data_IF_943933836732
#
_entry.id   IF_943933836732
#
_cell.length_a   1.000
_cell.length_b   1.000
_cell.length_c   1.000
_cell.angle_alpha   90.00
_cell.angle_beta   90.00
_cell.angle_gamma   90.00
#
_symmetry.space_group_name_H-M   'P 1'
#
loop_
_entity.id
_entity.type
_entity.pdbx_description
1 polymer ?
#
# COMPACT_ATOMS: atom_id res chain seq x y z
N UNK A 1 -21.38 9.05 -16.52
CA UNK A 1 -19.71 8.25 -15.95
C UNK A 1 -19.88 7.35 -15.04
N UNK A 2 -19.11 6.61 -15.29
CA UNK A 2 -18.84 5.72 -13.86
C UNK A 2 -18.59 6.37 -12.70
N UNK A 3 -19.25 6.27 -11.45
CA UNK A 3 -18.87 7.34 -10.20
C UNK A 3 -17.16 6.71 -9.84
N UNK A 4 -16.45 7.04 -9.34
CA UNK A 4 -14.41 7.22 -9.25
C UNK A 4 -15.20 6.95 -7.53
N UNK A 5 -14.45 5.52 -7.51
CA UNK A 5 -14.53 4.96 -6.22
C UNK A 5 -13.24 5.32 -5.87
N UNK A 6 -13.35 5.92 -4.25
CA UNK A 6 -12.42 6.59 -3.48
C UNK A 6 -12.84 5.99 -1.75
N UNK A 7 -11.92 5.08 -0.85
CA UNK A 7 -11.90 4.81 -0.01
C UNK A 7 -11.41 6.16 0.74
N UNK A 8 -12.35 5.88 2.25
CA UNK A 8 -12.05 6.48 3.01
C UNK A 8 -10.79 6.97 3.70
N UNK A 9 -9.81 5.90 4.15
CA UNK A 9 -8.50 6.46 4.01
C UNK A 9 -7.95 6.76 3.17
N UNK A 10 -8.33 6.74 1.92
CA UNK A 10 -7.05 6.33 0.73
C UNK A 10 -7.73 8.65 0.47
N UNK A 11 -9.01 8.95 0.74
CA UNK A 11 -9.05 10.38 0.66
C UNK A 11 -8.19 11.06 1.61
N UNK A 12 -8.50 10.81 3.02
CA UNK A 12 -7.99 11.33 4.08
C UNK A 12 -6.34 11.68 4.55
N UNK A 13 -5.94 9.95 4.00
CA UNK A 13 -4.69 9.78 3.99
C UNK A 13 -4.00 10.99 3.17
N UNK A 14 -4.23 10.59 1.66
CA UNK A 14 -3.85 11.27 0.73
C UNK A 14 -3.97 13.20 0.43
N UNK A 15 -5.06 13.54 1.47
CA UNK A 15 -4.77 14.78 1.30
C UNK A 15 -4.18 15.60 2.72
N UNK A 16 -4.46 14.83 3.98
CA UNK A 16 -4.34 15.64 5.23
C UNK A 16 -3.11 15.06 5.85
N UNK A 17 -2.03 14.09 5.42
CA UNK A 17 -1.18 13.25 6.08
C UNK A 17 -0.26 14.24 5.70
N UNK A 18 0.30 14.53 7.33
CA UNK A 18 1.68 15.42 7.35
C UNK A 18 2.66 15.02 7.96
N UNK A 19 3.69 15.62 8.02
CA UNK A 19 5.02 14.81 9.27
C UNK A 19 5.73 14.21 8.59
N UNK A 20 6.91 13.61 9.40
CA UNK A 20 7.75 12.61 8.44
C UNK A 20 7.44 11.05 7.99
N UNK A 21 8.43 10.31 7.80
CA UNK A 21 8.49 8.72 8.03
C UNK A 21 9.54 8.74 9.04
N UNK A 22 8.79 7.99 9.79
CA UNK A 22 9.51 6.80 11.18
C UNK A 22 9.32 5.97 11.28
N UNK A 23 10.83 5.40 10.96
CA UNK A 23 10.78 3.57 11.40
C UNK A 23 10.57 3.14 12.86
N UNK A 24 10.61 3.77 13.72
CA UNK A 24 10.53 3.27 14.95
C UNK A 24 8.87 2.76 15.06
N UNK A 25 8.22 3.63 14.43
CA UNK A 25 6.64 3.19 14.45
C UNK A 25 6.43 2.29 13.52
N UNK A 26 7.32 1.69 12.43
CA UNK A 26 7.15 1.10 11.52
C UNK A 26 7.14 -1.10 11.76
N UNK A 27 6.43 -1.71 11.45
CA UNK A 27 6.81 -3.12 11.63
C UNK A 27 5.47 -4.17 11.35
N UNK A 28 5.57 -5.54 10.90
CA UNK A 28 4.27 -6.27 10.35
C UNK A 28 3.99 -6.73 11.68
N UNK A 29 4.70 -6.97 12.93
CA UNK A 29 3.53 -7.11 14.39
C UNK A 29 3.14 -6.26 15.16
N UNK A 30 3.19 -5.17 14.58
CA UNK A 30 2.17 -4.20 14.74
C UNK A 30 0.81 -3.84 14.03
N UNK A 31 0.85 -4.29 12.72
CA UNK A 31 -0.85 -4.42 12.10
C UNK A 31 -1.12 -5.42 12.39
N UNK A 32 -1.07 -6.61 12.78
CA UNK A 32 -1.36 -7.68 13.70
C UNK A 32 -1.78 -7.66 14.88
N UNK A 33 -1.46 -7.28 15.62
CA UNK A 33 -1.33 -6.26 16.97
C UNK A 33 -2.53 -5.43 16.99
N UNK A 34 -2.63 -4.51 16.28
CA UNK A 34 -3.74 -3.24 15.98
C UNK A 34 -5.19 -4.04 15.65
N UNK A 35 -5.21 -5.41 15.30
CA UNK A 35 -6.40 -6.03 14.61
C UNK A 35 -6.54 -6.75 15.40
N UNK A 36 -6.22 -6.62 16.41
CA UNK A 36 -6.14 -7.57 18.01
C UNK A 36 -6.56 -7.09 19.36
N UNK A 37 -5.93 -5.72 19.07
CA UNK A 37 -6.47 -4.63 19.94
C UNK A 37 -7.73 -4.24 19.57
N UNK A 38 -8.04 -3.95 18.54
CA UNK A 38 -9.34 -3.34 17.80
C UNK A 38 -10.48 -4.44 18.33
N UNK A 39 -10.44 -5.52 18.40
CA UNK A 39 -11.33 -6.83 18.52
C UNK A 39 -11.45 -7.23 19.58
N UNK A 40 -10.08 -6.70 20.72
CA UNK A 40 -10.32 -6.88 22.23
C UNK A 40 -11.26 -5.33 22.14
N UNK A 41 -11.07 -4.35 22.44
CA UNK A 41 -11.89 -3.02 22.72
C UNK A 41 -13.06 -2.69 21.96
N UNK A 42 -13.46 -3.48 20.95
CA UNK A 42 -14.67 -4.16 20.28
C UNK A 42 -15.81 -4.79 21.23
N UNK A 43 -15.17 -5.57 21.85
CA UNK A 43 -15.88 -7.23 22.24
C UNK A 43 -16.12 -6.40 23.74
N UNK A 44 -15.22 -5.35 24.17
CA UNK A 44 -15.53 -5.14 25.66
C UNK A 44 -16.10 -3.67 25.85
N UNK A 45 -16.51 -3.15 24.73
CA UNK A 45 -17.53 -2.03 24.39
C UNK A 45 -18.53 -2.28 24.80
N UNK A 46 -18.88 -3.75 24.85
CA UNK A 46 -20.95 -4.98 25.34
C UNK A 46 -21.40 -4.61 24.41
N UNK A 47 -22.89 -4.81 24.89
CA UNK A 47 -24.01 -4.71 23.87
C UNK A 47 -24.44 -3.50 23.48
N UNK A 48 -24.78 -2.64 22.14
CA UNK A 48 -25.12 -1.74 21.27
C UNK A 48 -23.96 -1.35 20.93
N UNK A 49 -22.89 -1.65 20.81
CA UNK A 49 -21.58 -1.07 20.05
C UNK A 49 -21.52 -2.26 18.53
N UNK A 50 -21.76 -1.38 17.79
CA UNK A 50 -21.83 -2.00 16.14
C UNK A 50 -20.25 -1.55 15.67
N UNK A 51 -19.44 -3.26 15.68
CA UNK A 51 -18.17 -2.88 15.12
C UNK A 51 -18.35 -3.01 13.36
N UNK A 52 -16.78 -2.30 13.02
CA UNK A 52 -16.29 -2.29 11.49
C UNK A 52 -17.71 -2.40 10.46
N UNK A 53 -18.29 -1.84 10.67
CA UNK A 53 -19.64 -0.80 9.80
C UNK A 53 -19.17 -0.87 9.09
N UNK A 54 -19.48 -1.13 7.55
CA UNK A 54 -19.10 -0.86 5.90
C UNK A 54 -20.09 0.13 6.12
N UNK A 55 -19.53 1.58 5.69
CA UNK A 55 -20.52 2.54 5.13
C UNK A 55 -19.99 3.00 3.52
N UNK A 56 -21.30 3.73 2.82
CA UNK A 56 -20.78 4.15 1.35
C UNK A 56 -21.48 5.16 1.36
N UNK A 57 -21.28 6.39 0.28
CA UNK A 57 -22.07 7.25 0.47
C UNK A 57 -21.70 7.76 -1.10
N UNK A 58 -22.96 8.67 -2.08
CA UNK A 58 -22.27 9.05 -2.99
C UNK A 58 -22.52 10.37 -2.87
N UNK A 59 -21.77 10.95 -3.79
CA UNK A 59 -21.34 12.30 -3.57
C UNK A 59 -20.54 13.04 -4.99
N UNK A 60 -21.13 14.26 -5.09
CA UNK A 60 -20.54 15.02 -6.50
C UNK A 60 -19.67 16.19 -6.05
N UNK A 61 -18.49 16.40 -6.64
CA UNK A 61 -17.62 17.21 -6.22
C UNK A 61 -16.80 17.56 -8.07
N UNK A 62 -16.57 19.27 -8.17
CA UNK A 62 -16.48 19.57 -9.48
C UNK A 62 -16.61 18.72 -10.67
N UNK A 63 -18.25 18.06 -10.65
CA UNK A 63 -18.63 17.72 -12.29
C UNK A 63 -18.33 16.25 -11.92
N UNK A 64 -17.43 15.64 -10.91
CA UNK A 64 -17.10 14.25 -10.80
C UNK A 64 -18.23 13.55 -9.47
N UNK A 65 -18.33 12.56 -9.91
CA UNK A 65 -19.91 11.45 -9.18
C UNK A 65 -18.44 10.70 -8.31
N UNK A 66 -18.27 10.81 -7.33
CA UNK A 66 -17.50 9.93 -5.99
C UNK A 66 -18.39 8.78 -5.60
N UNK A 67 -17.77 7.70 -5.12
CA UNK A 67 -18.32 6.90 -4.37
C UNK A 67 -17.83 6.64 -3.39
N UNK A 68 -17.94 7.27 -1.83
CA UNK A 68 -16.97 7.11 -0.95
C UNK A 68 -17.21 5.82 -0.38
N UNK A 69 -16.25 4.93 0.46
CA UNK A 69 -16.24 3.66 1.06
C UNK A 69 -15.66 3.25 2.10
N UNK A 70 -15.65 2.63 3.28
CA UNK A 70 -14.96 2.32 4.18
C UNK A 70 -15.51 1.68 5.20
N UNK A 71 -14.95 1.32 6.14
CA UNK A 71 -15.38 0.86 8.08
C UNK A 71 -15.04 1.44 8.59
N UNK A 72 -15.93 1.71 9.61
CA UNK A 72 -16.10 3.01 10.69
C UNK A 72 -15.89 1.05 11.84
N UNK A 73 -14.55 1.68 12.89
CA UNK A 73 -14.16 0.85 13.16
C UNK A 73 -15.38 0.53 14.61
N UNK A 74 -16.21 1.75 15.04
CA UNK A 74 -17.59 1.39 15.69
C UNK A 74 -18.32 2.55 15.86
N UNK A 75 -19.60 1.58 15.99
CA UNK A 75 -20.83 2.90 16.35
C UNK A 75 -21.45 2.52 17.46
N UNK A 76 -21.93 3.11 18.12
CA UNK A 76 -22.92 3.31 19.53
C UNK A 76 -23.80 4.42 20.09
N UNK A 77 -24.57 4.24 20.46
CA UNK A 77 -25.46 5.35 20.95
C UNK A 77 -24.99 5.28 22.70
N UNK A 78 -24.63 6.83 22.81
CA UNK A 78 -23.92 6.84 24.79
C UNK A 78 -25.38 7.14 25.77
N UNK A 79 -25.18 7.16 26.70
CA UNK A 79 -26.11 7.35 27.72
C UNK A 79 -26.82 8.37 27.51
N UNK A 80 -26.94 9.54 26.74
CA UNK A 80 -27.59 11.04 26.59
C UNK A 80 -28.59 10.55 25.23
N UNK A 81 -28.39 9.51 24.78
CA UNK A 81 -28.89 8.79 23.18
C UNK A 81 -28.48 9.24 21.91
N UNK A 82 -26.79 9.84 22.08
CA UNK A 82 -26.32 10.74 21.01
C UNK A 82 -25.78 9.62 20.51
N UNK A 83 -25.56 9.54 18.78
CA UNK A 83 -24.81 8.37 18.21
C UNK A 83 -23.25 8.97 18.51
N UNK A 84 -22.47 7.79 18.39
CA UNK A 84 -21.00 8.02 18.93
C UNK A 84 -20.50 7.29 17.28
N UNK A 85 -19.26 8.14 16.69
CA UNK A 85 -18.82 7.12 16.01
C UNK A 85 -17.54 7.24 16.40
N UNK A 86 -16.96 5.45 16.63
CA UNK A 86 -15.41 5.47 17.30
C UNK A 86 -14.67 5.18 16.48
N UNK A 87 -13.43 5.48 16.38
CA UNK A 87 -12.05 5.45 15.65
C UNK A 87 -10.77 4.98 16.21
N UNK A 88 -10.87 3.85 16.71
CA UNK A 88 -9.64 3.67 17.43
C UNK A 88 -8.33 3.19 16.17
N UNK A 89 -7.45 3.99 17.31
CA UNK A 89 -6.25 3.60 16.75
C UNK A 89 -4.92 3.41 18.20
N UNK A 90 -4.24 2.50 18.14
CA UNK A 90 -2.81 2.01 18.82
C UNK A 90 -1.51 2.79 17.92
N UNK A 91 -1.18 3.09 19.56
CA UNK A 91 -0.03 3.55 19.22
C UNK A 91 1.62 3.01 20.30
N UNK A 92 2.21 3.67 20.26
CA UNK A 92 3.33 3.36 20.78
C UNK A 92 3.99 4.64 21.43
N UNK A 93 3.45 5.77 21.39
CA UNK A 93 3.67 7.51 21.85
C UNK A 93 3.56 6.99 23.37
N UNK A 94 4.32 7.47 24.11
CA UNK A 94 4.07 7.12 25.59
C UNK A 94 2.58 8.13 25.88
N UNK A 95 1.61 7.71 26.92
CA UNK A 95 0.30 8.15 27.11
C UNK A 95 0.26 9.64 27.66
N UNK A 96 0.90 9.78 28.73
CA UNK A 96 1.43 11.57 28.68
C UNK A 96 1.43 12.51 27.39
N UNK A 97 2.19 11.87 26.36
CA UNK A 97 2.68 12.39 25.43
C UNK A 97 1.28 12.69 24.23
N UNK A 98 0.27 11.18 24.19
CA UNK A 98 -0.74 11.38 23.47
C UNK A 98 -2.19 12.51 23.37
N UNK A 99 -1.92 13.49 22.57
CA UNK A 99 -2.71 14.55 22.20
C UNK A 99 -3.58 14.22 21.43
N UNK A 100 -4.68 15.10 21.65
CA UNK A 100 -6.13 15.02 21.03
C UNK A 100 -5.50 15.27 19.46
N UNK A 101 -4.81 16.23 19.21
CA UNK A 101 -4.84 16.34 17.41
C UNK A 101 -3.01 16.23 17.05
N UNK A 102 -2.83 15.24 17.69
CA UNK A 102 -1.62 14.19 17.02
C UNK A 102 -1.68 13.92 15.91
N UNK A 103 -2.34 13.47 15.33
CA UNK A 103 -2.41 13.41 14.16
C UNK A 103 -3.92 13.63 13.29
N UNK A 104 -3.82 14.49 12.43
CA UNK A 104 -4.99 15.05 11.85
C UNK A 104 -5.98 14.24 10.87
N UNK A 105 -5.41 12.89 10.48
CA UNK A 105 -6.26 11.92 9.48
C UNK A 105 -7.30 11.28 10.67
N UNK A 106 -7.00 10.98 11.45
CA UNK A 106 -7.32 9.72 12.84
C UNK A 106 -9.04 11.03 12.80
N UNK A 107 -9.10 12.21 13.13
CA UNK A 107 -10.24 13.22 12.90
C UNK A 107 -10.92 12.80 11.86
N UNK A 108 -10.65 13.13 10.91
CA UNK A 108 -10.96 12.89 9.69
C UNK A 108 -11.74 11.50 8.66
N UNK A 109 -11.22 10.78 9.76
CA UNK A 109 -11.61 9.39 9.16
C UNK A 109 -13.12 9.49 9.67
N UNK A 110 -13.02 9.75 11.16
CA UNK A 110 -14.19 9.59 12.10
C UNK A 110 -14.74 10.82 11.46
N UNK A 111 -14.98 11.68 11.48
CA UNK A 111 -15.35 13.07 10.50
C UNK A 111 -16.15 12.19 9.09
N UNK A 112 -15.34 11.51 8.50
CA UNK A 112 -16.09 11.25 7.29
C UNK A 112 -17.21 10.17 7.18
N UNK A 113 -16.17 9.61 8.16
CA UNK A 113 -17.69 8.29 8.63
C UNK A 113 -19.14 8.89 8.83
N UNK A 114 -18.81 9.78 10.13
CA UNK A 114 -20.03 10.67 10.66
C UNK A 114 -20.39 11.29 9.49
N UNK A 115 -20.23 11.85 8.87
CA UNK A 115 -20.25 12.10 7.79
C UNK A 115 -21.95 11.23 6.64
N UNK A 116 -20.74 10.06 6.57
CA UNK A 116 -21.72 9.18 5.30
C UNK A 116 -22.81 8.68 6.51
N UNK A 117 -22.69 8.10 7.85
CA UNK A 117 -23.73 7.54 8.59
C UNK A 117 -24.70 8.34 9.07
N UNK A 118 -24.34 9.69 9.59
CA UNK A 118 -25.55 10.79 9.69
C UNK A 118 -26.09 11.10 8.60
N UNK A 119 -25.83 11.03 7.52
CA UNK A 119 -26.74 11.37 6.51
C UNK A 119 -27.85 9.71 6.26
N UNK A 120 -27.18 8.42 6.35
CA UNK A 120 -28.00 7.43 6.19
C UNK A 120 -29.07 7.41 7.54
N UNK A 121 -28.60 7.78 8.28
CA UNK A 121 -29.49 7.43 9.48
C UNK A 121 -30.87 9.24 9.92
N UNK A 122 -30.35 9.93 8.53
CA UNK A 122 -30.79 11.69 8.98
C UNK A 122 -30.93 12.11 10.39
N UNK A 123 -29.88 11.59 11.06
CA UNK A 123 -29.59 12.17 11.80
C UNK A 123 -29.14 14.08 11.70
N UNK A 124 -29.55 14.87 13.50
CA UNK A 124 -28.68 16.06 13.14
C UNK A 124 -27.51 16.55 13.25
N UNK A 125 -27.20 15.70 14.64
CA UNK A 125 -26.04 15.89 15.21
C UNK A 125 -25.35 14.60 15.98
N UNK A 126 -24.07 14.04 15.58
CA UNK A 126 -23.37 12.90 16.13
C UNK A 126 -22.05 13.33 17.11
N UNK A 127 -21.40 12.57 17.64
CA UNK A 127 -20.28 12.32 18.07
C UNK A 127 -19.17 11.90 16.71
N UNK A 128 -18.19 12.39 17.20
CA UNK A 128 -17.04 11.63 16.78
C UNK A 128 -15.91 11.32 18.09
N UNK A 129 -15.53 9.98 18.29
CA UNK A 129 -14.79 10.07 19.41
C UNK A 129 -13.48 9.04 18.81
N UNK A 130 -12.34 9.58 19.26
CA UNK A 130 -11.03 8.93 18.84
C UNK A 130 -10.64 7.92 20.75
N UNK A 131 -10.11 6.37 19.96
CA UNK A 131 -9.78 5.67 21.29
C UNK A 131 -8.36 5.70 20.75
N UNK A 132 -6.88 6.02 21.48
CA UNK A 132 -6.24 5.51 21.77
C UNK A 132 -5.84 4.50 22.09
N UNK A 133 -4.91 3.32 22.12
CA UNK A 133 -4.48 2.18 22.98
C UNK A 133 -3.24 2.33 23.06
N UNK A 134 -2.21 2.85 24.10
CA UNK A 134 -1.12 2.68 24.19
C UNK A 134 -0.79 0.74 24.21
N UNK A 135 0.38 0.74 23.10
CA UNK A 135 0.91 -0.58 23.47
C UNK A 135 1.95 -1.32 24.05
N UNK A 136 2.26 -0.74 24.83
CA UNK A 136 2.91 -1.13 26.19
C UNK A 136 2.75 -1.17 27.81
N UNK A 137 1.80 -0.36 27.78
CA UNK A 137 1.18 0.06 29.10
C UNK A 137 -0.66 -0.46 29.23
N UNK A 138 -1.07 -0.65 27.93
CA UNK A 138 -2.59 -0.81 28.15
C UNK A 138 -3.64 -0.15 28.23
N UNK A 139 -2.73 1.57 28.28
CA UNK A 139 -3.60 2.60 28.49
C UNK A 139 -4.41 2.79 27.44
N UNK A 140 -5.83 3.48 28.01
CA UNK A 140 -6.77 4.14 26.63
C UNK A 140 -7.42 5.24 26.96
N UNK A 141 -6.56 5.77 25.83
CA UNK A 141 -6.81 7.28 25.70
C UNK A 141 -8.17 7.89 24.85
N UNK A 142 -9.57 8.75 25.85
CA UNK A 142 -10.71 9.00 24.40
C UNK A 142 -10.86 10.72 24.37
N UNK A 143 -10.99 10.82 23.32
CA UNK A 143 -11.31 12.32 22.97
C UNK A 143 -12.48 12.44 22.20
N UNK A 144 -13.22 13.21 22.41
CA UNK A 144 -14.53 12.94 21.94
C UNK A 144 -15.08 14.78 21.44
N UNK A 145 -15.53 14.70 20.29
CA UNK A 145 -15.99 15.86 19.26
C UNK A 145 -17.57 16.32 19.33
N UNK A 146 -17.64 17.02 19.37
CA UNK A 146 -19.49 17.20 18.67
C UNK A 146 -19.94 17.81 17.73
N UNK A 147 -20.37 16.92 16.55
CA UNK A 147 -20.97 17.58 15.25
C UNK A 147 -21.97 17.53 15.05
N UNK A 148 -22.56 18.77 13.91
CA UNK A 148 -23.84 18.68 13.13
C UNK A 148 -23.61 18.26 11.99
N UNK A 149 -24.33 17.71 11.50
CA UNK A 149 -24.54 17.02 10.12
C UNK A 149 -23.88 17.88 8.91
N UNK A 150 -24.40 19.12 9.64
CA UNK A 150 -23.67 20.16 8.45
C UNK A 150 -22.49 20.05 8.15
N UNK A 151 -22.15 20.40 9.16
CA UNK A 151 -20.53 20.33 9.18
C UNK A 151 -19.76 19.11 9.23
N UNK A 152 -19.71 17.88 8.81
CA UNK A 152 -19.29 17.09 8.67
C UNK A 152 -19.62 16.90 7.15
N UNK A 153 -20.63 16.91 6.59
CA UNK A 153 -21.09 17.04 5.12
C UNK A 153 -20.41 18.21 4.57
N UNK A 154 -20.12 19.39 4.95
CA UNK A 154 -19.27 20.59 4.52
C UNK A 154 -17.41 20.01 4.79
N UNK A 155 -17.31 19.48 5.63
CA UNK A 155 -16.50 18.86 5.87
C UNK A 155 -15.77 17.83 4.44
N UNK A 156 -16.51 16.80 4.27
CA UNK A 156 -16.21 15.86 3.37
C UNK A 156 -16.41 16.61 2.10
N UNK A 157 -16.91 17.49 1.46
CA UNK A 157 -17.53 18.33 0.42
C UNK A 157 -16.26 18.64 0.05
N UNK A 158 -15.41 19.46 1.18
CA UNK A 158 -14.05 20.28 0.96
C UNK A 158 -13.04 19.08 0.87
N UNK A 159 -13.03 17.80 1.31
CA UNK A 159 -12.02 17.15 1.14
C UNK A 159 -12.44 16.49 -0.59
N UNK A 160 -13.60 16.63 -0.99
CA UNK A 160 -13.73 15.90 -2.25
C UNK A 160 -13.21 17.05 -3.14
N UNK A 161 -13.84 18.74 -2.97
CA UNK A 161 -13.23 19.36 -3.81
C UNK A 161 -11.68 19.53 -4.11
N UNK A 162 -10.84 19.45 -3.46
CA UNK A 162 -9.70 19.48 -3.41
C UNK A 162 -9.12 18.18 -3.71
N UNK A 163 -9.80 16.79 -3.36
CA UNK A 163 -9.11 15.81 -4.33
C UNK A 163 -9.88 15.77 -5.60
N UNK A 164 -10.35 16.16 -6.25
CA UNK A 164 -11.19 16.23 -7.25
C UNK A 164 -10.08 16.68 -8.93
N UNK A 165 -9.42 17.77 -8.06
CA UNK A 165 -8.50 17.68 -9.81
C UNK A 165 -7.23 16.32 -9.78
N UNK A 166 -6.67 15.62 -8.87
CA UNK A 166 -6.40 14.52 -9.09
C UNK A 166 -7.49 13.79 -9.25
N UNK A 167 -8.53 13.00 -9.14
CA UNK A 167 -9.37 12.52 -9.82
C UNK A 167 -9.75 12.89 -11.28
N UNK A 168 -9.76 14.13 -11.47
CA UNK A 168 -10.25 14.60 -13.17
C UNK A 168 -8.50 14.01 -14.00
N UNK A 169 -7.26 13.80 -13.42
CA UNK A 169 -6.28 13.81 -13.86
C UNK A 169 -5.79 11.75 -13.81
N UNK A 170 -6.24 10.88 -13.20
CA UNK A 170 -6.86 9.67 -13.33
C UNK A 170 -7.38 9.85 -13.96
N UNK A 171 -8.91 10.10 -14.25
CA UNK A 171 -9.80 9.61 -15.23
C UNK A 171 -9.43 10.04 -16.66
N UNK A 172 -9.00 10.94 -17.08
CA UNK A 172 -8.38 11.62 -18.08
C UNK A 172 -7.04 10.67 -18.68
N UNK A 173 -6.54 9.98 -17.55
CA UNK A 173 -5.38 9.27 -18.23
C UNK A 173 -5.56 7.89 -18.38
N UNK A 174 -6.74 7.40 -17.60
CA UNK A 174 -7.52 6.25 -17.67
C UNK A 174 -7.76 6.35 -19.23
N UNK A 175 -8.53 7.38 -19.89
CA UNK A 175 -9.35 7.17 -21.41
C UNK A 175 -7.86 7.56 -22.23
N UNK A 176 -6.84 7.90 -21.47
CA UNK A 176 -6.14 8.24 -22.90
C UNK A 176 -5.07 6.85 -23.27
N UNK A 177 -4.58 6.08 -21.87
CA UNK A 177 -3.98 5.09 -22.10
C UNK A 177 -5.04 3.91 -22.43
N UNK A 178 -6.26 4.05 -22.07
CA UNK A 178 -7.04 3.01 -22.54
C UNK A 178 -6.97 2.82 -24.51
N UNK A 179 -7.18 4.41 -24.90
CA UNK A 179 -7.40 4.59 -26.75
C UNK A 179 -5.84 4.08 -26.80
N UNK A 180 -5.01 4.84 -26.38
CA UNK A 180 -3.26 4.23 -26.73
C UNK A 180 -2.63 2.72 -26.86
N UNK A 181 -3.11 2.43 -25.29
CA UNK A 181 -2.96 0.80 -25.44
C UNK A 181 -3.74 -0.24 -26.39
N UNK A 182 -4.85 -0.14 -26.29
CA UNK A 182 -5.72 -1.02 -27.64
C UNK A 182 -5.25 -0.37 -28.82
N UNK A 183 -4.54 0.60 -29.14
CA UNK A 183 -4.11 0.12 -30.45
C UNK A 183 -2.36 -0.09 -30.57
N UNK A 184 -2.25 -0.35 -29.63
CA UNK A 184 -0.29 -0.51 -29.28
C UNK A 184 -0.07 -1.49 -30.86
N UNK A 185 1.06 -1.49 -31.03
CA UNK A 185 1.32 -2.61 -32.22
C UNK A 185 2.48 -3.32 -31.61
N UNK A 186 3.03 -4.44 -32.25
CA UNK A 186 4.41 -5.06 -31.92
C UNK A 186 5.27 -4.47 -32.40
N UNK A 187 6.11 -4.30 -31.05
CA UNK A 187 7.32 -3.35 -31.54
C UNK A 187 8.72 -3.82 -32.41
N UNK A 188 8.33 -4.90 -33.36
CA UNK A 188 9.21 -5.41 -34.44
C UNK A 188 8.53 -5.81 -35.18
N UNK A 189 8.89 -5.98 -37.02
CA UNK A 189 9.21 -6.20 -38.12
C UNK A 189 8.27 -7.63 -37.99
N UNK A 190 8.56 -8.59 -37.37
CA UNK A 190 8.08 -9.65 -37.31
C UNK A 190 8.09 -10.10 -35.97
N UNK A 191 7.22 -11.33 -36.01
CA UNK A 191 7.74 -12.34 -34.68
C UNK A 191 8.67 -13.28 -34.47
N UNK A 192 9.30 -13.63 -33.57
CA UNK A 192 9.75 -14.97 -33.55
C UNK A 192 9.12 -16.76 -34.01
N UNK A 193 9.91 -17.46 -34.37
CA UNK A 193 9.11 -18.62 -34.13
C UNK A 193 8.64 -18.59 -32.37
N UNK A 194 7.29 -19.16 -32.49
CA UNK A 194 6.66 -19.54 -31.10
C UNK A 194 6.20 -18.02 -30.43
N UNK A 195 6.70 -17.16 -30.65
CA UNK A 195 6.19 -16.06 -30.19
C UNK A 195 5.07 -15.51 -30.56
N UNK A 196 4.57 -15.79 -31.77
CA UNK A 196 3.15 -14.99 -31.60
C UNK A 196 2.15 -15.82 -31.42
N UNK A 197 2.19 -17.64 -31.11
CA UNK A 197 1.44 -18.72 -30.21
C UNK A 197 1.62 -17.92 -28.52
N UNK A 198 2.65 -17.67 -28.43
CA UNK A 198 3.02 -17.36 -26.15
C UNK A 198 1.89 -15.90 -26.50
N UNK A 199 2.19 -15.08 -26.81
CA UNK A 199 1.59 -13.38 -26.98
C UNK A 199 0.13 -13.80 -27.14
N UNK A 200 -0.65 -14.78 -27.86
CA UNK A 200 -1.84 -14.85 -28.11
C UNK A 200 -2.36 -15.95 -26.90
N UNK A 201 -2.05 -16.65 -26.02
CA UNK A 201 -2.20 -17.62 -25.08
C UNK A 201 -2.01 -16.56 -23.97
N UNK A 202 -1.30 -15.75 -23.93
CA UNK A 202 -0.63 -14.58 -22.41
C UNK A 202 -2.13 -13.64 -22.85
N UNK A 203 -2.67 -13.40 -24.20
CA UNK A 203 -4.07 -12.26 -24.30
C UNK A 203 -5.16 -12.81 -24.29
N UNK A 204 -5.01 -14.29 -24.30
CA UNK A 204 -6.41 -15.14 -24.04
C UNK A 204 -6.54 -15.40 -22.33
N UNK A 205 -5.28 -15.24 -21.90
CA UNK A 205 -5.39 -15.81 -19.98
C UNK A 205 -5.40 -13.93 -19.68
N UNK A 206 -5.33 -13.28 -19.92
CA UNK A 206 -5.36 -11.59 -19.37
C UNK A 206 -7.13 -11.12 -19.37
N UNK A 207 -7.85 -11.84 -20.88
CA UNK A 207 -8.81 -11.11 -20.85
C UNK A 207 -9.81 -12.41 -20.99
N UNK A 208 -9.50 -13.55 -19.93
CA UNK A 208 -10.79 -14.43 -20.01
C UNK A 208 -11.48 -14.04 -19.15
N UNK A 209 -12.81 -14.52 -18.90
CA UNK A 209 -13.73 -13.77 -17.76
C UNK A 209 -13.09 -14.21 -15.92
N UNK A 210 -13.12 -13.31 -15.62
CA UNK A 210 -13.13 -13.66 -13.91
C UNK A 210 -13.53 -14.57 -13.54
N UNK A 211 -12.75 -15.84 -12.81
CA UNK A 211 -13.59 -16.50 -12.03
C UNK A 211 -13.15 -16.41 -10.75
N UNK A 212 -13.49 -17.25 -10.11
CA UNK A 212 -13.05 -17.40 -7.97
C UNK A 212 -11.80 -17.31 -7.83
N UNK A 213 -11.11 -17.84 -8.67
CA UNK A 213 -9.42 -18.41 -8.32
C UNK A 213 -8.49 -17.82 -9.31
N UNK A 214 -9.13 -16.99 -10.00
CA UNK A 214 -8.43 -16.15 -10.78
C UNK A 214 -8.13 -17.00 -12.00
N UNK A 215 -7.46 -16.76 -13.29
CA UNK A 215 -6.93 -17.24 -14.27
C UNK A 215 -5.39 -17.14 -13.92
N UNK A 216 -4.70 -18.48 -14.08
CA UNK A 216 -3.18 -18.90 -14.45
C UNK A 216 -2.70 -19.55 -15.56
N UNK A 217 -1.52 -19.14 -16.32
CA UNK A 217 -1.24 -19.48 -17.21
C UNK A 217 0.11 -20.20 -16.70
N UNK A 218 0.90 -21.40 -16.97
CA UNK A 218 2.36 -21.39 -16.42
C UNK A 218 2.43 -21.68 -18.48
N UNK A 219 3.98 -21.15 -19.22
CA UNK A 219 4.29 -20.67 -20.04
C UNK A 219 5.62 -21.09 -19.64
N UNK A 220 5.99 -22.40 -20.93
CA UNK A 220 7.64 -22.66 -20.73
C UNK A 220 7.80 -22.40 -22.25
N UNK A 221 9.07 -21.59 -22.30
CA UNK A 221 9.65 -21.00 -23.75
C UNK A 221 11.24 -21.21 -23.51
N UNK A 222 11.80 -21.52 -24.63
CA UNK A 222 13.46 -21.25 -24.67
C UNK A 222 13.85 -20.11 -24.28
N UNK A 223 15.46 -20.41 -24.33
CA UNK A 223 15.92 -18.48 -24.34
C UNK A 223 16.15 -18.15 -25.69
N UNK A 224 15.89 -17.09 -25.53
CA UNK A 224 16.15 -15.58 -27.18
C UNK A 224 14.82 -16.07 -27.68
N UNK A 225 13.74 -16.52 -27.56
CA UNK A 225 12.83 -16.45 -27.82
C UNK A 225 11.90 -14.74 -27.35
N UNK A 226 12.36 -14.39 -26.96
CA UNK A 226 11.35 -12.82 -26.38
C UNK A 226 10.53 -12.95 -25.84
N UNK A 227 10.66 -13.30 -25.11
CA UNK A 227 9.79 -14.04 -24.03
C UNK A 227 9.30 -12.71 -23.03
N UNK A 228 9.84 -11.90 -22.57
CA UNK A 228 9.32 -10.15 -21.92
C UNK A 228 8.30 -9.56 -22.72
N UNK A 229 8.96 -9.25 -24.01
CA UNK A 229 7.98 -8.80 -25.26
C UNK A 229 6.58 -10.03 -25.20
N UNK A 230 7.07 -10.84 -25.57
CA UNK A 230 5.75 -11.94 -25.75
C UNK A 230 4.76 -12.01 -24.48
N UNK A 231 4.93 -11.29 -23.50
CA UNK A 231 4.16 -11.44 -22.25
C UNK A 231 3.70 -9.88 -21.74
N UNK A 232 4.82 -8.96 -22.05
CA UNK A 232 4.17 -7.38 -21.59
C UNK A 232 2.98 -6.58 -22.81
N UNK A 233 3.79 -7.15 -24.15
CA UNK A 233 2.72 -6.32 -25.09
C UNK A 233 1.51 -7.08 -24.77
N UNK A 234 0.98 -8.27 -25.20
CA UNK A 234 -0.61 -8.23 -25.28
C UNK A 234 -0.88 -8.26 -23.36
N UNK A 235 -0.52 -7.85 -22.71
CA UNK A 235 -1.38 -7.91 -21.46
C UNK A 235 -1.48 -6.40 -21.11
N UNK A 236 -0.17 -5.30 -21.71
CA UNK A 236 -0.84 -4.20 -22.10
C UNK A 236 -2.05 -3.92 -22.99
N UNK A 237 -2.14 -4.83 -23.77
CA UNK A 237 -3.11 -4.99 -24.94
C UNK A 237 -4.86 -4.94 -24.08
N UNK A 238 -4.60 -5.66 -23.67
CA UNK A 238 -5.39 -6.38 -22.24
C UNK A 238 -5.93 -5.09 -21.47
N UNK A 239 -5.46 -4.62 -20.99
CA UNK A 239 -5.43 -3.35 -20.36
C UNK A 239 -5.90 -2.49 -21.56
N UNK A 240 -6.17 -2.26 -22.57
CA UNK A 240 -6.05 -1.39 -23.32
C UNK A 240 -7.95 -1.48 -23.81
N UNK A 241 -8.13 -2.45 -23.91
CA UNK A 241 -9.06 -3.49 -24.15
C UNK A 241 -10.67 -3.45 -22.33
N UNK A 242 -9.69 -2.66 -21.65
CA UNK A 242 -10.42 -2.48 -20.38
C UNK A 242 -10.47 -3.85 -19.48
N UNK A 243 -9.50 -5.00 -20.09
CA UNK A 243 -9.37 -6.25 -19.17
C UNK A 243 -8.03 -6.36 -17.91
N UNK A 244 -8.02 -5.55 -17.01
CA UNK A 244 -7.66 -5.24 -15.52
C UNK A 244 -7.08 -4.04 -15.75
N UNK A 245 -6.23 -3.72 -14.71
CA UNK A 245 -6.03 -1.99 -14.29
C UNK A 245 -4.83 -1.71 -13.89
N UNK A 246 -3.75 -2.87 -13.74
CA UNK A 246 -2.47 -2.60 -13.60
C UNK A 246 -1.87 -4.11 -13.57
N UNK A 247 -0.27 -3.68 -13.83
CA UNK A 247 0.49 -4.57 -14.80
C UNK A 247 1.61 -5.22 -13.27
N UNK A 248 1.50 -6.23 -12.93
CA UNK A 248 2.94 -6.27 -11.80
C UNK A 248 3.57 -7.27 -12.35
N UNK A 249 4.65 -6.82 -13.07
CA UNK A 249 6.16 -7.41 -13.71
C UNK A 249 7.46 -8.20 -12.51
N UNK A 250 7.32 -9.04 -12.16
CA UNK A 250 7.59 -9.81 -10.87
C UNK A 250 8.97 -10.38 -11.25
N UNK A 251 10.24 -10.08 -10.99
CA UNK A 251 11.07 -10.80 -11.20
C UNK A 251 12.40 -11.43 -9.85
N UNK A 252 12.80 -12.61 -10.03
CA UNK A 252 13.65 -12.81 -8.73
C UNK A 252 14.99 -11.78 -8.68
N UNK A 253 15.05 -11.01 -9.54
CA UNK A 253 16.72 -10.51 -10.14
C UNK A 253 16.68 -9.11 -10.55
N UNK A 254 17.21 -8.02 -10.24
CA UNK A 254 17.14 -6.85 -10.17
C UNK A 254 18.09 -6.88 -12.59
N UNK A 255 18.50 -7.98 -12.92
CA UNK A 255 18.76 -7.85 -14.33
C UNK A 255 17.67 -8.38 -15.15
N UNK A 256 16.69 -9.02 -14.78
CA UNK A 256 15.33 -8.99 -15.46
C UNK A 256 14.33 -7.80 -15.12
N UNK A 257 14.68 -7.33 -14.15
CA UNK A 257 14.04 -6.01 -14.12
C UNK A 257 14.41 -5.01 -15.24
N UNK A 258 15.58 -4.96 -15.51
CA UNK A 258 15.97 -3.95 -16.62
C UNK A 258 15.58 -4.71 -17.86
N UNK A 259 15.45 -6.37 -18.17
CA UNK A 259 14.98 -6.75 -19.32
C UNK A 259 13.30 -6.29 -20.11
N UNK A 260 12.60 -6.00 -18.61
CA UNK A 260 10.98 -5.23 -18.56
C UNK A 260 11.34 -4.14 -19.49
N UNK A 261 11.79 -2.92 -18.11
CA UNK A 261 12.25 -1.58 -18.84
C UNK A 261 12.54 -1.44 -20.02
N UNK A 262 13.74 -2.20 -20.26
CA UNK A 262 14.19 -2.28 -22.38
C UNK A 262 13.04 -2.50 -22.77
N UNK A 263 12.18 -3.41 -23.07
CA UNK A 263 11.09 -3.76 -22.80
C UNK A 263 9.74 -2.60 -23.54
N UNK A 264 9.63 -2.03 -22.27
CA UNK A 264 8.61 -0.86 -22.08
C UNK A 264 9.36 0.28 -22.88
N UNK A 265 10.69 1.15 -22.87
CA UNK A 265 11.67 1.57 -23.62
C UNK A 265 11.37 1.34 -25.36
N UNK A 266 11.67 0.26 -25.93
CA UNK A 266 11.10 -0.38 -27.37
C UNK A 266 9.92 -0.28 -27.47
N UNK A 267 8.89 -0.38 -26.66
CA UNK A 267 7.18 -0.04 -27.12
C UNK A 267 7.25 1.34 -27.29
N UNK A 268 7.68 2.30 -26.35
CA UNK A 268 7.88 3.78 -26.60
C UNK A 268 8.33 4.33 -27.69
N UNK A 269 9.70 3.49 -28.15
CA UNK A 269 10.30 4.17 -29.58
C UNK A 269 9.87 3.68 -30.47
N UNK A 270 8.81 2.73 -30.52
CA UNK A 270 8.12 1.82 -31.92
C UNK A 270 6.72 2.78 -31.76
N UNK A 271 6.32 3.40 -30.82
CA UNK A 271 5.11 4.71 -30.77
C UNK A 271 5.04 5.32 -30.12
N UNK A 272 5.87 6.85 -30.12
CA UNK A 272 5.94 7.86 -29.90
C UNK A 272 4.80 8.84 -28.58
N UNK A 273 3.43 7.84 -29.47
CA UNK A 273 1.97 8.52 -28.62
C UNK A 273 1.72 7.76 -27.50
N UNK A 274 2.77 6.82 -26.99
CA UNK A 274 2.24 5.81 -26.15
C UNK A 274 1.95 6.21 -24.49
N UNK A 275 0.49 5.99 -24.49
CA UNK A 275 0.38 6.59 -23.26
C UNK A 275 0.51 5.43 -22.30
N UNK A 276 1.97 5.40 -21.21
CA UNK A 276 2.12 4.68 -20.02
C UNK A 276 3.31 5.23 -19.15
N UNK A 277 2.32 4.56 -17.94
CA UNK A 277 3.43 5.16 -16.46
C UNK A 277 3.44 3.91 -16.13
N UNK A 278 5.17 3.51 -16.07
CA UNK A 278 5.88 2.65 -15.66
C UNK A 278 6.51 2.73 -14.05
N UNK A 279 6.91 2.13 -13.16
CA UNK A 279 7.69 2.47 -11.90
C UNK A 279 8.60 1.00 -11.72
N UNK A 280 9.79 1.20 -11.53
CA UNK A 280 10.49 0.36 -11.11
C UNK A 280 11.18 0.10 -9.42
N UNK A 281 10.12 -0.72 -8.58
CA UNK A 281 10.32 -0.83 -7.47
C UNK A 281 11.75 -1.47 -7.30
N UNK A 282 13.01 -0.81 -5.84
CA UNK A 282 13.49 -1.66 -5.78
C UNK A 282 14.12 -1.37 -3.93
N UNK A 283 14.87 -2.35 -3.51
CA UNK A 283 14.32 -2.34 -2.11
C UNK A 283 15.24 -1.11 -1.56
N UNK A 284 14.70 -0.78 -0.34
CA UNK A 284 15.22 0.61 0.58
C UNK A 284 16.46 0.30 0.47
N UNK A 285 16.80 -0.62 1.02
CA UNK A 285 18.81 -0.29 1.15
C UNK A 285 19.47 -0.13 -0.34
N UNK A 286 19.15 0.00 -1.23
CA UNK A 286 19.58 -0.13 -2.26
C UNK A 286 19.24 1.15 -3.00
N UNK A 287 18.71 1.96 -2.61
CA UNK A 287 17.79 3.45 -3.07
C UNK A 287 18.21 4.51 -2.02
N UNK A 288 18.88 4.16 -0.71
CA UNK A 288 18.74 4.90 -0.03
C UNK A 288 19.62 5.92 -0.14
N UNK A 289 19.48 7.63 0.18
CA UNK A 289 20.23 8.26 -0.30
C UNK A 289 20.85 9.01 0.63
N UNK A 290 21.11 8.37 2.07
CA UNK A 290 21.12 8.88 3.42
C UNK A 290 21.12 7.58 4.19
N UNK A 291 22.07 6.54 3.92
CA UNK A 291 22.00 5.23 4.94
C UNK A 291 22.84 5.34 5.78
N UNK A 292 23.09 5.02 7.63
CA UNK A 292 23.90 4.93 8.55
C UNK A 292 25.36 4.42 8.09
N UNK A 293 26.26 4.87 9.32
CA UNK A 293 27.43 4.39 8.82
C UNK A 293 28.01 2.97 8.63
N UNK A 294 26.96 1.98 8.81
CA UNK A 294 26.64 0.84 8.19
C UNK A 294 26.88 0.30 7.07
N UNK A 295 25.49 1.41 6.22
CA UNK A 295 25.23 1.39 5.16
C UNK A 295 23.65 1.05 5.33
N UNK A 296 22.80 1.10 6.38
CA UNK A 296 21.79 0.79 6.51
C UNK A 296 20.93 2.20 6.60
N UNK A 297 19.55 1.49 5.68
CA UNK A 297 18.29 2.68 6.18
C UNK A 297 17.89 3.35 7.31
N UNK A 298 18.30 4.35 8.25
CA UNK A 298 17.98 4.88 9.43
C UNK A 298 17.02 5.79 9.04
N UNK A 299 15.73 5.18 8.94
CA UNK A 299 14.54 6.35 8.53
C UNK A 299 13.86 7.24 9.94
N UNK A 300 14.64 7.91 10.57
CA UNK A 300 14.61 8.93 11.64
C UNK A 300 14.38 10.08 11.13
N UNK A 301 13.37 11.09 11.26
CA UNK A 301 13.15 12.41 11.05
C UNK A 301 14.67 13.50 11.49
N UNK A 302 15.05 13.10 12.39
CA UNK A 302 16.04 13.65 13.31
C UNK A 302 17.52 13.61 12.78
N UNK A 303 18.00 12.68 11.56
CA UNK A 303 19.01 11.88 11.20
C UNK A 303 18.93 12.16 9.64
N UNK A 304 17.31 11.93 9.05
CA UNK A 304 17.11 11.62 7.69
C UNK A 304 16.59 13.06 6.59
N UNK A 305 17.05 13.62 6.16
CA UNK A 305 16.15 14.89 5.58
C UNK A 305 15.31 14.10 4.56
N UNK A 306 15.59 13.62 4.07
CA UNK A 306 14.67 12.69 2.96
C UNK A 306 13.43 11.90 3.73
N UNK A 307 13.23 11.68 5.30
CA UNK A 307 12.49 11.28 6.24
C UNK A 307 11.67 12.68 6.61
N UNK A 308 12.33 13.20 6.97
CA UNK A 308 11.62 14.52 7.78
C UNK A 308 11.17 15.32 6.76
N UNK A 309 9.87 15.64 7.05
CA UNK A 309 8.92 16.34 6.70
C UNK A 309 8.66 15.95 5.17
N UNK A 310 8.44 14.44 4.79
CA UNK A 310 7.93 13.70 3.68
C UNK A 310 6.74 13.81 3.19
N UNK A 311 5.83 13.74 4.60
CA UNK A 311 4.65 13.37 3.78
C UNK A 311 4.23 14.95 3.48
N UNK A 312 4.43 16.10 3.63
CA UNK A 312 4.73 17.56 3.56
C UNK A 312 4.56 17.98 1.57
N UNK A 313 5.62 16.78 1.47
CA UNK A 313 6.42 17.33 -0.22
C UNK A 313 5.84 16.29 -1.12
N UNK A 314 5.47 14.94 -0.75
CA UNK A 314 5.46 14.52 -1.60
C UNK A 314 4.17 14.77 -2.37
N UNK A 315 2.84 15.08 -2.50
CA UNK A 315 2.67 15.49 -3.28
C UNK A 315 2.76 16.12 -4.31
N UNK A 316 3.55 17.13 -3.95
CA UNK A 316 3.91 18.05 -4.87
C UNK A 316 5.02 16.90 -6.15
N UNK A 317 6.11 16.73 -5.15
CA UNK A 317 6.92 15.68 -6.34
C UNK A 317 6.18 14.75 -7.07
N UNK A 318 4.68 14.05 -6.47
CA UNK A 318 4.24 13.23 -7.50
C UNK A 318 3.61 14.13 -8.52
N UNK A 319 2.43 15.32 -8.58
CA UNK A 319 2.49 16.10 -9.72
C UNK A 319 3.22 16.61 -10.14
N UNK A 320 4.54 17.01 -9.87
CA UNK A 320 5.45 17.10 -10.85
C UNK A 320 5.95 15.97 -12.00
N UNK A 321 6.15 14.62 -11.60
CA UNK A 321 6.55 13.46 -11.97
C UNK A 321 5.20 13.33 -12.94
N UNK A 322 3.72 13.68 -12.73
CA UNK A 322 2.78 13.02 -13.53
C UNK A 322 2.57 13.92 -14.25
N UNK A 323 3.49 15.19 -14.39
CA UNK A 323 3.09 16.26 -15.34
C UNK A 323 3.82 16.44 -16.32
N UNK A 324 5.30 15.42 -16.17
CA UNK A 324 6.76 15.84 -17.02
C UNK A 324 6.26 15.07 -18.21
N UNK A 325 5.19 14.23 -18.42
CA UNK A 325 4.81 13.52 -19.22
C UNK A 325 6.25 12.30 -19.68
N UNK A 326 6.90 12.26 -18.72
CA UNK A 326 7.63 10.65 -19.09
C UNK A 326 6.99 9.62 -18.75
N UNK A 327 6.06 9.73 -18.34
CA UNK A 327 5.50 7.86 -17.80
C UNK A 327 6.91 7.11 -17.12
N UNK A 328 8.18 7.38 -17.44
CA UNK A 328 9.32 6.01 -16.93
C UNK A 328 9.60 6.85 -15.48
N UNK A 329 9.51 5.97 -14.44
CA UNK A 329 9.86 6.10 -13.32
C UNK A 329 11.03 4.68 -12.86
N UNK A 330 11.65 4.68 -13.56
CA UNK A 330 13.14 4.09 -12.75
C UNK A 330 13.87 4.49 -11.95
N UNK A 331 14.61 3.51 -11.33
CA UNK A 331 15.82 4.36 -10.04
C UNK A 331 16.34 5.48 -10.09
N UNK A 332 16.75 5.82 -11.89
CA UNK A 332 17.63 7.05 -11.84
C UNK A 332 16.29 8.09 -11.37
N UNK A 333 15.41 8.20 -12.55
CA UNK A 333 14.40 9.09 -12.04
C UNK A 333 13.44 9.66 -10.83
N UNK A 334 13.62 8.41 -9.85
CA UNK A 334 13.29 8.43 -8.85
C UNK A 334 14.16 8.92 -7.91
N UNK A 335 15.18 8.32 -8.24
CA UNK A 335 16.74 9.54 -7.00
C UNK A 335 16.77 10.85 -7.78
N UNK A 336 16.51 11.45 -8.58
CA UNK A 336 16.78 12.31 -9.02
C UNK A 336 15.76 13.14 -8.88
N UNK A 337 14.25 12.63 -8.46
CA UNK A 337 13.00 13.83 -7.79
C UNK A 337 13.16 13.38 -6.48
N UNK A 338 13.84 12.19 -6.23
CA UNK A 338 14.54 12.46 -4.57
C UNK A 338 14.99 13.35 -4.19
N UNK A 339 16.27 14.00 -5.12
CA UNK A 339 16.87 14.84 -4.20
C UNK A 339 16.62 16.31 -4.89
N UNK A 340 15.61 16.61 -5.58
CA UNK A 340 15.00 17.90 -6.23
C UNK A 340 14.12 18.06 -5.14
N UNK A 341 12.85 17.09 -4.57
CA UNK A 341 12.06 17.22 -3.71
C UNK A 341 12.36 16.91 -2.27
N UNK A 342 13.50 16.88 -2.06
CA UNK A 342 13.96 15.97 -0.83
C UNK A 342 12.71 15.03 0.12
N UNK A 343 12.51 14.01 -0.99
CA UNK A 343 11.67 13.20 -0.55
C UNK A 343 12.43 11.67 -0.50
N UNK A 344 12.11 10.71 0.81
CA UNK A 344 12.51 9.17 0.25
C UNK A 344 12.18 8.55 -1.00
N UNK A 345 12.90 8.11 -1.68
CA UNK A 345 13.50 7.57 -3.38
C UNK A 345 12.00 6.31 -3.32
N UNK A 346 12.85 5.24 -2.38
CA UNK A 346 12.01 4.41 -1.53
C UNK A 346 10.09 4.53 -1.83
N UNK A 347 10.10 5.25 -0.53
CA UNK A 347 8.62 6.21 -0.58
C UNK A 347 7.99 6.71 -1.73
N UNK A 348 8.79 7.57 -2.14
CA UNK A 348 8.17 8.15 -3.53
C UNK A 348 7.97 6.97 -4.53
N UNK A 349 8.62 5.98 -4.47
CA UNK A 349 8.37 4.99 -5.81
C UNK A 349 7.17 4.18 -4.92
N UNK A 350 6.79 3.77 -3.87
CA UNK A 350 5.63 3.20 -3.50
C UNK A 350 4.37 4.38 -3.67
N UNK A 351 4.31 5.32 -3.65
CA UNK A 351 3.39 6.76 -3.66
C UNK A 351 2.91 6.86 -5.18
N UNK A 352 4.29 6.66 -5.76
CA UNK A 352 3.86 7.15 -7.56
C UNK A 352 3.09 5.84 -8.27
N UNK A 353 3.78 4.36 -7.67
CA UNK A 353 3.01 3.09 -8.32
C UNK A 353 1.40 3.15 -8.18
N UNK A 354 0.73 3.77 -7.24
CA UNK A 354 -0.46 3.97 -7.24
C UNK A 354 -1.27 4.40 -8.21
N UNK A 355 0.14 5.83 -9.63
CA UNK A 355 -0.74 6.17 -10.33
C UNK A 355 0.16 5.51 -11.64
N UNK A 356 0.91 4.54 -11.53
CA UNK A 356 1.43 4.24 -12.48
C UNK A 356 0.30 2.93 -13.18
N UNK A 357 0.36 2.35 -14.26
CA UNK A 357 -0.14 1.33 -14.99
C UNK A 357 0.66 -0.03 -14.79
N UNK A 358 2.18 -0.03 -14.67
CA UNK A 358 3.08 -0.94 -14.64
C UNK A 358 3.77 -0.74 -13.25
N UNK A 359 3.76 -1.60 -12.41
CA UNK A 359 4.92 -1.75 -11.42
C UNK A 359 5.72 -3.02 -11.71
N UNK A 360 6.88 -2.96 -12.13
CA UNK A 360 8.41 -3.62 -12.26
C UNK A 360 9.20 -3.85 -10.82
N UNK A 361 8.85 -5.05 -9.90
CA UNK A 361 9.66 -5.46 -8.91
C UNK A 361 10.05 -6.51 -8.37
N UNK A 362 11.14 -7.16 -7.46
CA UNK A 362 11.03 -8.28 -6.69
C UNK A 362 9.90 -8.90 -6.49
N UNK A 363 9.85 -10.17 -6.85
CA UNK A 363 8.84 -11.57 -6.33
C UNK A 363 8.13 -11.04 -4.51
N UNK A 364 9.04 -10.47 -4.14
CA UNK A 364 8.65 -10.06 -2.62
C UNK A 364 7.53 -9.16 -2.44
N UNK A 365 7.44 -8.31 -3.06
CA UNK A 365 6.16 -7.40 -3.03
C UNK A 365 4.94 -8.22 -3.77
N UNK A 366 5.09 -8.99 -3.85
CA UNK A 366 3.70 -9.90 -3.95
C UNK A 366 3.34 -11.13 -3.33
N UNK A 367 4.57 -11.98 -2.77
CA UNK A 367 4.43 -13.15 -2.02
C UNK A 367 4.91 -13.57 -0.85
N UNK A 368 5.53 -12.37 -0.30
CA UNK A 368 6.34 -12.09 0.82
C UNK A 368 5.56 -11.99 1.91
N UNK A 369 5.17 -12.46 3.00
CA UNK A 369 4.25 -12.39 3.87
C UNK A 369 4.20 -10.01 4.85
N UNK A 370 5.75 -10.41 4.69
CA UNK A 370 6.13 -9.29 5.70
C UNK A 370 6.18 -7.74 4.48
N UNK A 371 6.51 -7.82 3.59
CA UNK A 371 6.75 -6.98 2.64
C UNK A 371 5.98 -6.79 1.41
N UNK A 372 4.91 -7.19 1.14
CA UNK A 372 3.94 -7.66 -0.17
C UNK A 372 3.54 -5.80 0.15
N UNK A 373 2.82 -5.88 -0.95
CA UNK A 373 2.10 -4.59 -1.37
C UNK A 373 0.76 -4.43 -0.79
N UNK A 374 0.89 -4.36 0.76
CA UNK A 374 -0.76 -3.96 1.03
C UNK A 374 -1.34 -3.47 0.54
N UNK A 375 -0.73 -1.76 -0.14
CA UNK A 375 -1.83 -0.88 -0.31
C UNK A 375 -2.54 -1.16 -1.74
N UNK A 376 -2.29 -2.47 -2.13
CA UNK A 376 -2.62 -2.98 -3.57
C UNK A 376 -3.48 -4.57 -3.05
N UNK A 377 -2.98 -5.39 -2.25
CA UNK A 377 -3.51 -6.83 -1.89
C UNK A 377 -4.51 -6.99 -0.58
N UNK A 378 -4.53 -5.67 0.29
CA UNK A 378 -5.35 -6.01 1.14
C UNK A 378 -6.85 -5.52 0.99
N UNK A 379 -7.41 -4.98 -0.45
CA UNK A 379 -8.34 -5.37 -1.32
C UNK A 379 -8.32 -5.11 -2.35
N UNK A 380 -9.64 -6.36 -3.33
CA UNK A 380 -9.77 -6.61 -4.03
C UNK A 380 -9.57 -5.65 -5.11
N UNK A 381 -8.90 -5.90 -6.37
CA UNK A 381 -8.25 -5.23 -7.68
C UNK A 381 -7.94 -6.35 -8.68
N UNK A 382 -8.22 -5.44 -10.00
CA UNK A 382 -8.25 -6.27 -10.83
C UNK A 382 -6.68 -5.79 -11.79
N UNK A 383 -6.22 -6.40 -10.94
CA UNK A 383 -4.58 -6.78 -11.46
C UNK A 383 -4.27 -8.11 -12.10
N UNK A 384 -3.17 -7.63 -12.98
CA UNK A 384 -2.39 -8.78 -13.81
C UNK A 384 -1.15 -9.17 -13.29
N UNK A 385 -0.87 -10.23 -13.39
CA UNK A 385 0.51 -10.40 -12.64
C UNK A 385 1.38 -11.48 -13.85
N UNK A 386 2.49 -10.61 -14.19
CA UNK A 386 3.67 -11.46 -14.86
C UNK A 386 4.82 -11.53 -14.13
N UNK A 387 4.73 -13.21 -13.85
CA UNK A 387 6.13 -13.59 -13.07
C UNK A 387 7.31 -14.66 -13.81
N UNK A 388 8.03 -13.60 -13.98
CA UNK A 388 9.18 -14.13 -14.98
C UNK A 388 10.11 -15.03 -14.01
N UNK A 389 10.91 -15.82 -14.92
CA UNK A 389 11.38 -17.51 -14.00
C UNK A 389 10.60 -17.64 -13.36
N UNK A 390 9.54 -18.21 -13.32
CA UNK A 390 8.95 -18.19 -11.94
C UNK A 390 9.19 -19.41 -11.53
N UNK A 391 10.25 -20.53 -12.33
CA UNK A 391 11.08 -21.65 -11.58
C UNK A 391 11.47 -21.49 -10.17
N UNK A 392 12.57 -20.02 -9.93
CA UNK A 392 12.76 -19.27 -8.51
C UNK A 392 12.03 -19.72 -7.50
N UNK A 393 10.64 -19.68 -7.77
CA UNK A 393 9.22 -19.42 -6.30
C UNK A 393 9.55 -20.33 -5.52
N UNK A 394 9.66 -21.60 -5.58
CA UNK A 394 9.89 -22.58 -4.52
C UNK A 394 10.92 -22.48 -3.75
N UNK A 395 12.27 -21.84 -4.18
CA UNK A 395 13.26 -21.59 -3.16
C UNK A 395 13.35 -20.30 -2.90
N UNK A 396 12.47 -19.28 -3.12
CA UNK A 396 12.12 -18.34 -2.79
C UNK A 396 11.01 -18.13 -1.44
N UNK A 397 10.01 -18.82 -2.21
CA UNK A 397 8.76 -19.15 -0.86
C UNK A 397 9.46 -19.61 0.31
N UNK A 398 10.50 -20.62 -0.08
CA UNK A 398 10.90 -21.43 1.63
C UNK A 398 11.87 -20.46 2.29
N UNK A 399 12.51 -19.53 0.96
CA UNK A 399 13.36 -18.34 2.24
C UNK A 399 12.21 -17.60 2.66
N UNK A 400 11.11 -16.84 2.19
CA UNK A 400 9.80 -16.09 3.29
C UNK A 400 9.51 -16.29 3.78
N UNK A 401 9.43 -17.61 3.75
CA UNK A 401 8.34 -18.20 5.30
C UNK A 401 9.43 -19.01 6.16
N UNK A 402 10.70 -18.89 6.01
CA UNK A 402 11.55 -19.31 6.80
C UNK A 402 12.03 -18.70 7.79
N UNK A 403 12.15 -19.14 8.93
CA UNK A 403 12.81 -18.05 9.91
C UNK A 403 13.72 -18.77 10.43
N UNK A 404 14.97 -18.21 10.58
CA UNK A 404 16.31 -18.44 11.58
C UNK A 404 16.45 -17.96 12.81
N UNK A 405 16.30 -18.59 14.24
CA UNK A 405 16.39 -18.25 15.70
C UNK A 405 17.56 -19.11 16.25
N UNK A 406 18.31 -17.67 16.58
CA UNK A 406 19.81 -18.65 17.16
C UNK A 406 19.59 -18.44 18.89
N UNK A 407 20.42 -19.21 19.37
CA UNK A 407 20.64 -19.43 20.46
C UNK A 407 21.42 -18.28 21.00
N UNK A 408 22.28 -18.29 20.61
CA UNK A 408 23.79 -16.72 20.74
C UNK A 408 22.28 -15.13 20.93
N UNK A 409 21.12 -15.23 20.46
CA UNK A 409 20.52 -14.18 20.17
C UNK A 409 19.74 -14.04 21.90
N UNK A 410 19.36 -15.16 21.97
CA UNK A 410 18.53 -15.51 23.28
C UNK A 410 19.55 -15.23 24.38
N UNK A 411 21.28 -15.28 24.43
CA UNK A 411 22.16 -15.13 25.37
C UNK A 411 22.19 -13.73 25.69
N UNK A 412 22.51 -13.20 24.17
CA UNK A 412 22.69 -11.72 24.26
C UNK A 412 21.48 -10.72 24.68
N UNK A 413 20.63 -11.42 24.45
CA UNK A 413 18.72 -10.56 24.99
C UNK A 413 18.81 -10.68 26.44
N UNK A 414 19.66 -11.96 26.93
CA UNK A 414 18.93 -12.12 28.54
C UNK A 414 20.22 -11.03 29.15
N UNK A 415 21.38 -11.40 29.01
CA UNK A 415 22.68 -9.95 29.63
C UNK A 415 22.37 -9.08 29.26
N UNK A 416 21.67 -8.32 28.18
CA UNK A 416 20.68 -7.19 27.84
C UNK A 416 20.21 -7.06 29.17
N UNK A 417 18.77 -7.54 29.66
CA UNK A 417 17.91 -7.64 30.71
C UNK A 417 18.56 -7.49 32.07
N UNK A 418 20.22 -7.63 32.17
CA UNK A 418 20.58 -7.34 33.59
C UNK A 418 20.29 -8.43 34.65
N UNK A 419 20.72 -8.28 35.96
CA UNK A 419 20.13 -9.21 37.08
C UNK A 419 18.30 -9.16 37.32
N UNK A 420 18.00 -8.69 37.03
CA UNK A 420 16.32 -8.34 37.48
C UNK A 420 15.66 -9.13 37.38
N UNK A 421 14.16 -9.72 38.18
CA UNK A 421 13.39 -10.45 37.82
C UNK A 421 12.09 -9.85 36.60
N UNK A 422 11.88 -10.07 35.52
CA UNK A 422 11.08 -9.55 34.72
C UNK A 422 10.01 -11.14 34.03
N UNK A 423 9.36 -10.58 33.50
CA UNK A 423 8.65 -11.46 32.29
C UNK A 423 9.16 -11.78 31.05
N UNK A 424 10.16 -10.78 30.97
CA UNK A 424 10.59 -10.90 29.55
C UNK A 424 11.65 -12.13 29.66
N UNK A 425 12.75 -11.88 30.69
CA UNK A 425 13.32 -12.94 31.44
C UNK A 425 12.77 -14.25 31.24
N UNK A 426 12.08 -14.26 31.75
CA UNK A 426 11.25 -15.44 32.62
C UNK A 426 11.12 -16.48 30.97
N UNK A 427 10.17 -15.35 29.61
CA UNK A 427 10.23 -15.86 29.06
C UNK A 427 11.55 -16.21 27.79
N UNK A 428 12.00 -15.31 27.88
CA UNK A 428 13.71 -15.77 26.76
C UNK A 428 14.65 -17.37 27.94
N UNK A 429 13.84 -17.49 29.01
CA UNK A 429 14.36 -18.75 29.39
C UNK A 429 13.68 -20.35 29.31
N UNK A 430 12.57 -19.83 29.14
CA UNK A 430 11.70 -20.61 29.07
C UNK A 430 12.10 -21.40 27.16
N UNK A 431 12.25 -20.13 26.57
CA UNK A 431 12.70 -20.23 25.16
C UNK A 431 14.07 -20.91 24.87
N UNK A 432 14.74 -20.74 25.80
CA UNK A 432 16.42 -21.30 25.89
C UNK A 432 16.51 -22.38 26.20
N UNK A 433 15.20 -23.44 26.89
CA UNK A 433 14.57 -24.18 27.33
C UNK A 433 14.57 -25.69 26.18
N UNK A 434 13.69 -24.73 25.69
CA UNK A 434 13.07 -25.09 24.42
C UNK A 434 14.10 -25.46 23.13
N UNK A 435 15.15 -24.52 23.13
CA UNK A 435 16.21 -24.74 22.28
C UNK A 435 17.16 -25.84 22.26
N UNK A 436 17.14 -26.45 23.76
CA UNK A 436 17.86 -27.43 24.88
C UNK A 436 17.35 -29.05 24.82
N UNK A 437 15.78 -29.14 24.68
CA UNK A 437 15.22 -29.94 24.45
C UNK A 437 15.27 -30.19 22.78
N UNK A 438 14.77 -29.24 22.03
CA UNK A 438 15.01 -29.08 20.25
C UNK A 438 15.82 -29.85 19.97
N UNK A 439 17.36 -29.75 20.65
CA UNK A 439 18.43 -29.99 20.34
C UNK A 439 18.90 -31.55 20.39
N UNK A 440 17.80 -32.34 21.99
CA UNK A 440 18.25 -33.45 22.22
C UNK A 440 17.30 -34.65 20.94
N UNK A 441 15.84 -33.73 20.59
CA UNK A 441 15.06 -34.57 19.88
C UNK A 441 15.26 -34.80 18.14
N UNK A 442 17.07 -33.98 17.98
CA UNK A 442 17.32 -34.07 16.79
C UNK A 442 19.09 -34.83 16.56
N UNK A 443 19.07 -34.70 17.78
CA UNK A 443 20.56 -35.76 18.26
C UNK A 443 20.16 -37.42 17.92
#
# INVERSE_FOLDING_TARGET
MPAFRLPVRQLVEFLLRTGSIDSRFTGFDRANEGARIHRKLQKAAGEGYAAEVFLSGEREAAGIPFTIEGRADGIFTDEAGVTVIDEIKTTAVPADDIAEDMNPCHWAQGMVYGALYGRQQRLKKLDVRLTYYQIDTDDILRFVRHFTLEELEAFLQDLLEQYAPWAQRQLAWKEQRGVSLSALDFPFPAYRPGQRALAGEVYRACTAAPSKSGVRLFCQAPTGIGKTMSVLFPALRAIGTGCGEKLFYLTARNTTQSAAEDAIARLRASDSKLALRSVTLTAKEKVCLHPDAEGHPACLPELCPYANGYYDRVNTALKALLDDGTGRFDRAALADAAKQFTVCPFELGLDLSEWCDVIIGDYNYLFDPVVHLRRFFDSAGDWLFLVDEAHNLPERARAMYSARFCKSSLTEAKRALGRGKSTLKTALSKSDKAFLEGRKAVS
#
